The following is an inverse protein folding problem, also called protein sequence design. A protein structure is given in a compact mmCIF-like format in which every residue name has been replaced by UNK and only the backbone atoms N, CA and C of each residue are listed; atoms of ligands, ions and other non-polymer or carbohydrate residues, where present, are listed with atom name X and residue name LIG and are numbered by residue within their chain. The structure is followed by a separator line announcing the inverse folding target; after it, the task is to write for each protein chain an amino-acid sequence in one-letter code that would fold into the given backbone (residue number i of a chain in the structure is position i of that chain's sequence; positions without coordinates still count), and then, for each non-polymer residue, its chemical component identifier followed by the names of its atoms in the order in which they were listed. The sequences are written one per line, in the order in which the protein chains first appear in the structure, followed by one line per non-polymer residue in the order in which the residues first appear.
data_IF_290347993078
#
_entry.id   IF_290347993078
#
_cell.length_a   1.000
_cell.length_b   1.000
_cell.length_c   1.000
_cell.angle_alpha   90.00
_cell.angle_beta   90.00
_cell.angle_gamma   90.00
#
_symmetry.space_group_name_H-M   'P 1'
#
loop_
_entity.id
_entity.type
_entity.pdbx_description
1 polymer ?
#
# COMPACT_ATOMS: atom_id res chain seq x y z
N UNK A 1 -10.92 6.23 38.82
CA UNK A 1 -11.36 6.98 39.17
C UNK A 1 -10.70 8.30 39.38
N UNK A 2 -9.61 7.53 39.34
CA UNK A 2 -8.38 9.04 39.80
C UNK A 2 -7.58 9.85 38.56
N UNK A 3 -7.36 8.55 37.49
CA UNK A 3 -6.61 9.25 36.24
C UNK A 3 -7.74 10.74 35.23
N UNK A 4 -9.07 10.33 35.24
CA UNK A 4 -9.58 10.97 34.33
C UNK A 4 -10.01 12.34 35.08
N UNK A 5 -10.03 12.63 36.61
CA UNK A 5 -10.12 13.61 37.12
C UNK A 5 -9.45 14.44 37.00
N UNK A 6 -7.78 13.96 37.25
CA UNK A 6 -6.81 14.25 37.21
C UNK A 6 -6.50 15.17 36.02
N UNK A 7 -7.09 14.71 34.67
CA UNK A 7 -6.45 15.31 33.59
C UNK A 7 -7.55 16.30 33.19
N UNK A 8 -8.67 16.53 33.28
CA UNK A 8 -9.66 17.66 33.58
C UNK A 8 -9.20 18.53 34.17
N UNK A 9 -8.83 18.39 35.45
CA UNK A 9 -8.81 18.99 36.44
C UNK A 9 -7.18 20.18 36.27
N UNK A 10 -6.33 19.20 35.48
CA UNK A 10 -4.76 19.88 35.58
C UNK A 10 -5.20 20.84 33.88
N UNK A 11 -6.05 20.56 32.94
CA UNK A 11 -6.76 21.43 31.60
C UNK A 11 -7.04 22.69 32.29
N UNK A 12 -8.02 22.36 33.37
CA UNK A 12 -9.00 23.18 33.50
C UNK A 12 -8.36 24.40 34.06
N UNK A 13 -7.56 24.24 34.79
CA UNK A 13 -6.27 25.57 36.17
C UNK A 13 -5.36 26.03 34.93
N UNK A 14 -5.12 25.59 33.36
CA UNK A 14 -4.44 26.53 32.61
C UNK A 14 -3.11 25.81 32.81
N UNK A 15 -1.89 26.66 32.20
CA UNK A 15 -0.63 26.44 32.40
C UNK A 15 -0.09 27.16 33.64
N UNK A 16 0.18 26.63 34.85
CA UNK A 16 1.58 27.09 35.78
C UNK A 16 3.07 26.77 35.52
N UNK A 17 2.96 26.01 34.60
CA UNK A 17 4.79 26.03 34.51
C UNK A 17 4.84 25.49 32.40
N UNK A 18 5.78 25.21 32.34
CA UNK A 18 5.61 25.08 30.53
C UNK A 18 5.78 23.38 30.61
N UNK A 19 5.92 23.09 31.29
CA UNK A 19 5.20 21.19 31.56
C UNK A 19 3.91 21.08 30.64
N UNK A 20 3.47 21.79 31.62
CA UNK A 20 1.46 21.82 31.17
C UNK A 20 0.99 21.95 29.93
N UNK A 21 2.23 22.34 28.89
CA UNK A 21 2.05 22.32 27.24
C UNK A 21 2.90 21.12 26.67
N UNK A 22 3.32 20.70 27.42
CA UNK A 22 3.90 19.02 26.78
C UNK A 22 3.06 18.37 27.36
N UNK A 23 2.19 18.29 28.57
CA UNK A 23 1.68 17.49 28.77
C UNK A 23 0.14 17.26 28.31
N UNK A 24 -0.31 18.11 27.77
CA UNK A 24 -1.18 18.41 26.91
C UNK A 24 -1.30 17.37 25.50
N UNK A 25 -0.32 17.45 25.02
CA UNK A 25 0.03 16.93 23.92
C UNK A 25 0.35 15.56 24.23
N UNK A 26 0.81 15.46 25.20
CA UNK A 26 1.58 13.70 25.58
C UNK A 26 0.21 13.04 26.11
N UNK A 27 -0.77 13.61 26.20
CA UNK A 27 -2.15 12.78 27.29
C UNK A 27 -3.50 12.85 25.99
N UNK A 28 -3.17 13.72 24.70
CA UNK A 28 -4.06 13.46 23.73
C UNK A 28 -4.47 12.94 23.75
N UNK A 29 -3.61 11.56 23.23
CA UNK A 29 -4.55 10.65 22.72
C UNK A 29 -4.45 9.12 23.93
N UNK A 30 -4.78 9.64 25.32
CA UNK A 30 -4.92 9.10 26.18
C UNK A 30 -6.19 9.07 26.47
N UNK A 31 -7.34 8.36 25.84
CA UNK A 31 -8.85 8.65 25.92
C UNK A 31 -9.40 8.32 27.11
N UNK A 32 -8.36 6.62 27.58
CA UNK A 32 -9.35 6.77 29.09
C UNK A 32 -9.35 7.81 30.12
N UNK A 33 -8.28 8.93 30.09
CA UNK A 33 -7.95 9.58 30.55
C UNK A 33 -9.19 11.20 30.62
N UNK A 34 -9.95 10.91 29.67
CA UNK A 34 -10.81 11.66 29.10
C UNK A 34 -11.95 11.54 29.60
N UNK A 35 -12.31 10.60 29.92
CA UNK A 35 -13.48 10.02 30.36
C UNK A 35 -13.75 8.68 31.21
N UNK A 36 -14.80 8.59 31.98
CA UNK A 36 -14.73 6.56 31.88
C UNK A 36 -15.99 6.05 31.15
N UNK A 37 -16.53 6.82 30.19
CA UNK A 37 -17.82 6.21 29.42
C UNK A 37 -16.59 5.33 27.96
N UNK A 38 -17.08 4.00 28.55
CA UNK A 38 -16.32 3.14 27.65
C UNK A 38 -17.24 2.96 25.91
N UNK A 39 -18.37 3.47 25.97
CA UNK A 39 -18.79 3.69 24.58
C UNK A 39 -18.11 5.06 23.96
N UNK A 40 -17.96 6.26 24.65
CA UNK A 40 -17.11 7.26 23.90
C UNK A 40 -15.81 7.13 23.93
N UNK A 41 -14.83 6.10 24.94
CA UNK A 41 -13.30 5.71 24.18
C UNK A 41 -13.82 4.32 23.28
N UNK A 42 -14.52 3.87 23.09
CA UNK A 42 -14.93 3.13 21.85
C UNK A 42 -14.77 4.18 20.65
N UNK A 43 -15.74 4.59 20.68
CA UNK A 43 -15.71 5.96 19.55
C UNK A 43 -14.72 6.64 18.92
N UNK A 44 -13.99 6.93 20.06
CA UNK A 44 -12.91 7.95 20.05
C UNK A 44 -11.80 6.63 19.19
N UNK A 45 -11.47 5.47 19.77
CA UNK A 45 -10.37 4.77 18.99
C UNK A 45 -11.11 4.16 17.53
N UNK A 46 -11.92 4.07 17.38
CA UNK A 46 -12.86 3.73 15.84
C UNK A 46 -12.34 4.83 15.10
N UNK A 47 -12.64 6.50 15.32
CA UNK A 47 -12.74 7.36 14.50
C UNK A 47 -11.10 7.34 14.47
N UNK A 48 -10.31 6.79 15.05
CA UNK A 48 -8.95 7.82 15.25
C UNK A 48 -7.96 6.45 14.65
N UNK A 49 -8.46 5.43 14.56
CA UNK A 49 -8.12 4.32 13.48
C UNK A 49 -8.24 4.47 11.75
N UNK A 50 -9.66 5.33 12.02
CA UNK A 50 -9.71 5.84 10.41
C UNK A 50 -8.85 6.78 9.69
N UNK A 51 -8.46 7.70 11.05
CA UNK A 51 -7.46 9.21 10.99
C UNK A 51 -6.02 8.21 10.13
N UNK A 52 -5.58 7.17 11.13
CA UNK A 52 -4.43 6.64 11.00
C UNK A 52 -4.55 6.11 9.19
N UNK A 53 -5.36 5.19 8.99
CA UNK A 53 -5.40 4.81 7.73
C UNK A 53 -5.56 6.01 6.50
N UNK A 54 -6.15 6.76 6.74
CA UNK A 54 -6.34 8.20 5.85
C UNK A 54 -4.80 8.95 5.99
N UNK A 55 -4.09 8.88 7.10
CA UNK A 55 -2.50 9.29 6.92
C UNK A 55 -1.89 8.50 5.86
N UNK A 56 -1.70 7.25 6.44
CA UNK A 56 -1.34 5.85 5.52
C UNK A 56 -1.51 6.00 4.36
N UNK A 57 -2.43 5.94 3.58
CA UNK A 57 -2.98 6.07 2.10
C UNK A 57 -2.53 7.31 1.76
N UNK A 58 -2.68 8.79 2.47
CA UNK A 58 -1.64 9.68 1.87
C UNK A 58 -0.53 9.95 1.53
N UNK A 59 0.38 9.21 2.81
CA UNK A 59 1.71 9.03 2.56
C UNK A 59 2.04 8.11 0.99
N UNK A 60 1.39 7.15 0.96
CA UNK A 60 1.08 6.06 -0.46
C UNK A 60 0.68 6.75 -1.21
N UNK A 61 -0.23 7.80 -1.52
CA UNK A 61 -0.44 8.54 -2.80
C UNK A 61 0.95 9.42 -2.88
N UNK A 62 1.97 9.85 -2.00
CA UNK A 62 2.89 10.92 -2.10
C UNK A 62 4.16 9.78 -2.73
N UNK A 63 4.30 8.60 -1.97
CA UNK A 63 5.23 8.00 -2.91
C UNK A 63 4.81 7.61 -4.60
N UNK A 64 3.39 7.39 -4.57
CA UNK A 64 3.36 6.93 -5.87
C UNK A 64 2.95 7.74 -6.96
N UNK A 65 2.97 9.45 -6.29
CA UNK A 65 3.05 9.85 -7.29
C UNK A 65 4.10 11.15 -7.73
N UNK A 66 5.35 10.84 -6.22
CA UNK A 66 6.33 10.99 -7.06
C UNK A 66 7.39 10.14 -7.91
N UNK A 67 6.90 8.74 -7.51
CA UNK A 67 7.66 7.67 -8.84
C UNK A 67 6.77 8.14 -10.12
N UNK A 68 5.71 8.99 -10.25
CA UNK A 68 4.91 8.94 -11.49
C UNK A 68 5.59 10.81 -12.38
N UNK A 69 5.63 11.07 -11.46
CA UNK A 69 5.96 12.98 -12.14
C UNK A 69 7.68 13.07 -11.81
N UNK A 70 8.14 12.57 -10.67
CA UNK A 70 9.76 13.02 -10.47
C UNK A 70 10.85 12.16 -10.31
N UNK A 71 10.84 10.86 -11.07
CA UNK A 71 11.28 9.48 -11.01
C UNK A 71 11.95 9.18 -12.93
N UNK A 72 12.92 8.10 -12.40
CA UNK A 72 13.00 7.34 -13.31
C UNK A 72 12.74 5.78 -13.52
N UNK A 73 11.85 5.33 -13.25
CA UNK A 73 11.17 4.52 -13.22
C UNK A 73 11.08 3.99 -14.79
N UNK A 74 10.39 3.73 -15.56
CA UNK A 74 10.67 3.36 -16.65
C UNK A 74 11.75 3.31 -17.63
N UNK A 75 12.60 4.06 -16.98
CA UNK A 75 14.37 3.61 -17.34
C UNK A 75 14.88 2.61 -16.62
N UNK A 76 14.74 2.87 -15.49
CA UNK A 76 15.03 1.67 -14.75
C UNK A 76 14.78 0.44 -15.08
N UNK A 77 13.26 0.65 -15.38
CA UNK A 77 12.74 -0.83 -15.63
C UNK A 77 13.73 -1.48 -17.25
N UNK A 78 14.16 -0.70 -18.20
CA UNK A 78 14.69 -1.66 -19.06
C UNK A 78 16.44 -2.05 -18.54
N UNK A 79 16.80 -1.47 -17.61
CA UNK A 79 18.22 -1.84 -16.75
C UNK A 79 18.06 -1.47 -15.49
N UNK A 80 17.63 -2.42 -14.61
CA UNK A 80 17.66 -2.10 -12.99
C UNK A 80 18.58 -2.58 -12.31
N UNK A 81 19.53 -3.50 -13.02
CA UNK A 81 21.23 -3.27 -12.36
C UNK A 81 22.05 -2.60 -12.56
N UNK A 82 21.83 -1.26 -13.59
CA UNK A 82 22.57 -0.18 -14.02
C UNK A 82 21.93 0.82 -13.41
N UNK A 83 20.87 0.83 -13.61
CA UNK A 83 20.20 2.41 -13.59
C UNK A 83 19.62 2.49 -12.31
N UNK A 84 20.21 3.63 -11.49
CA UNK A 84 19.93 3.76 -9.67
C UNK A 84 18.59 4.68 -9.89
N UNK A 85 17.38 3.83 -9.01
CA UNK A 85 16.28 4.35 -8.64
C UNK A 85 15.95 5.80 -7.72
N UNK A 86 15.36 6.55 -8.70
CA UNK A 86 15.34 7.75 -7.79
C UNK A 86 13.86 8.53 -7.90
N UNK A 87 13.10 9.31 -7.25
CA UNK A 87 12.12 9.73 -7.30
C UNK A 87 12.29 10.47 -6.64
N UNK A 88 13.07 11.51 -6.36
CA UNK A 88 12.82 13.17 -5.93
C UNK A 88 13.85 13.97 -6.45
N UNK A 89 13.49 15.03 -6.65
CA UNK A 89 14.46 16.04 -7.64
C UNK A 89 14.38 17.57 -6.70
N UNK A 90 15.32 17.94 -6.69
CA UNK A 90 15.31 18.92 -5.72
C UNK A 90 15.19 20.43 -6.35
N UNK A 91 14.70 21.42 -6.13
CA UNK A 91 15.04 22.36 -7.06
C UNK A 91 16.08 23.03 -7.09
N UNK A 92 16.16 23.79 -8.41
CA UNK A 92 17.48 24.63 -8.42
C UNK A 92 18.08 25.93 -8.01
N UNK A 93 17.77 25.69 -6.43
CA UNK A 93 18.12 27.32 -5.75
C UNK A 93 18.64 26.94 -4.70
N UNK A 94 19.95 28.13 -4.27
CA UNK A 94 20.70 28.72 -3.61
C UNK A 94 21.70 27.29 -3.64
N UNK A 95 21.94 27.16 -4.85
CA UNK A 95 23.62 25.85 -5.21
C UNK A 95 22.66 24.40 -4.90
N UNK A 96 21.54 24.18 -4.08
CA UNK A 96 21.37 22.44 -4.08
C UNK A 96 20.97 21.50 -5.07
N UNK A 97 21.06 22.24 -6.31
CA UNK A 97 21.08 21.46 -7.45
C UNK A 97 22.00 20.28 -7.07
N UNK A 98 23.45 20.42 -6.86
CA UNK A 98 24.33 19.01 -6.70
C UNK A 98 23.89 18.26 -6.39
N UNK A 99 22.38 18.26 -5.19
CA UNK A 99 22.40 17.15 -4.97
C UNK A 99 21.16 16.34 -5.94
N UNK A 100 21.22 16.48 -7.48
CA UNK A 100 20.42 16.07 -7.95
C UNK A 100 21.65 14.98 -8.86
N UNK A 101 22.09 14.36 -8.27
CA UNK A 101 23.30 13.48 -8.92
C UNK A 101 22.85 12.64 -9.69
N UNK A 102 23.96 12.30 -10.93
CA UNK A 102 23.39 11.48 -12.00
C UNK A 102 23.15 10.06 -11.61
N UNK A 103 21.59 9.60 -11.56
CA UNK A 103 21.63 7.78 -11.39
C UNK A 103 21.40 7.55 -12.66
N UNK A 104 21.38 7.93 -14.09
CA UNK A 104 21.60 7.01 -14.83
C UNK A 104 19.83 7.26 -15.54
N UNK A 105 19.70 6.32 -17.32
CA UNK A 105 18.31 6.85 -17.75
C UNK A 105 18.30 7.46 -18.05
N UNK A 106 19.38 8.45 -18.27
CA UNK A 106 19.39 10.52 -18.80
C UNK A 106 18.24 11.13 -17.61
N UNK A 107 18.50 10.52 -16.58
CA UNK A 107 18.04 11.73 -14.87
C UNK A 107 18.73 11.92 -13.96
N UNK A 108 18.37 13.15 -13.56
CA UNK A 108 19.21 13.86 -12.46
C UNK A 108 18.35 14.10 -11.21
N UNK A 109 19.04 13.05 -10.22
CA UNK A 109 17.98 13.04 -9.00
C UNK A 109 18.32 12.56 -7.82
N UNK A 110 17.90 12.27 -6.52
CA UNK A 110 18.47 12.14 -5.25
C UNK A 110 17.95 10.17 -5.29
N UNK A 111 18.64 9.69 -5.42
CA UNK A 111 18.45 8.44 -5.66
C UNK A 111 18.22 7.56 -3.86
N UNK A 112 17.05 6.85 -4.17
CA UNK A 112 16.08 6.16 -3.35
C UNK A 112 16.31 5.01 -2.62
N UNK A 113 16.08 4.50 -1.88
CA UNK A 113 16.65 3.04 -0.72
C UNK A 113 15.66 2.82 -0.16
N UNK A 114 14.06 3.20 -0.72
CA UNK A 114 13.22 2.22 -0.04
C UNK A 114 12.18 1.14 -0.83
N UNK A 115 12.89 0.47 -1.81
CA UNK A 115 12.86 -0.61 -2.25
C UNK A 115 11.12 -0.31 -3.44
N UNK A 116 10.49 1.54 -3.36
CA UNK A 116 9.63 0.87 -3.93
C UNK A 116 10.10 0.59 -5.53
N UNK A 117 10.52 0.86 -6.92
CA UNK A 117 10.85 0.11 -7.77
C UNK A 117 11.00 -0.70 -7.98
N UNK A 118 11.66 -1.86 -6.82
CA UNK A 118 11.14 -3.11 -6.83
C UNK A 118 10.17 -3.52 -6.59
N UNK A 119 9.55 -2.93 -5.60
CA UNK A 119 7.71 -3.29 -5.26
C UNK A 119 7.24 -3.18 -6.11
N UNK A 120 6.96 -2.21 -6.93
CA UNK A 120 6.08 -2.09 -8.23
C UNK A 120 6.42 -2.59 -9.21
N UNK A 121 7.48 -3.00 -9.42
CA UNK A 121 8.23 -4.02 -10.80
C UNK A 121 7.75 -5.75 -10.66
N UNK A 122 7.88 -5.98 -9.31
CA UNK A 122 7.36 -7.16 -8.49
C UNK A 122 5.85 -7.74 -8.50
N UNK A 123 4.63 -6.05 -8.96
CA UNK A 123 3.64 -6.04 -8.82
C UNK A 123 2.70 -6.01 -10.00
N UNK A 124 3.85 -5.74 -10.94
CA UNK A 124 3.35 -5.84 -12.65
C UNK A 124 3.36 -3.80 -13.24
N UNK A 125 3.62 -3.11 -12.69
CA UNK A 125 3.51 -2.25 -12.37
C UNK A 125 4.85 -1.72 -14.02
N UNK A 126 4.45 -1.52 -14.75
CA UNK A 126 4.47 -0.96 -16.37
C UNK A 126 4.77 -0.08 -17.23
N UNK A 127 4.51 1.45 -16.46
CA UNK A 127 4.27 2.72 -16.78
C UNK A 127 4.32 3.48 -15.35
N UNK A 128 5.03 4.87 -16.13
CA UNK A 128 4.35 6.06 -14.92
C UNK A 128 2.98 6.56 -14.75
N UNK A 129 2.48 5.99 -15.94
CA UNK A 129 0.54 6.46 -15.70
C UNK A 129 0.07 5.55 -14.71
N UNK A 130 0.56 4.24 -14.96
CA UNK A 130 0.04 3.18 -13.67
C UNK A 130 -0.02 3.72 -12.38
N UNK A 131 1.48 4.61 -11.95
CA UNK A 131 1.46 5.31 -10.45
C UNK A 131 1.34 5.83 -10.54
N UNK A 132 0.31 7.05 -11.39
CA UNK A 132 -0.38 7.77 -11.11
C UNK A 132 -1.72 7.54 -11.06
N UNK A 133 -2.47 6.65 -11.37
CA UNK A 133 -3.48 6.16 -11.39
C UNK A 133 -3.71 5.45 -9.72
N UNK A 134 -2.60 4.85 -9.75
CA UNK A 134 -2.20 4.41 -8.32
C UNK A 134 -2.37 5.48 -6.87
N UNK A 135 -1.94 6.51 -7.15
CA UNK A 135 -1.37 7.73 -6.47
C UNK A 135 -3.41 8.28 -6.16
N UNK A 136 -3.73 8.60 -7.52
CA UNK A 136 -4.75 9.14 -7.24
C UNK A 136 -6.27 8.34 -6.38
N UNK A 137 -5.71 6.92 -6.67
CA UNK A 137 -6.93 6.33 -5.94
C UNK A 137 -6.56 5.84 -4.58
N UNK A 138 -5.20 6.08 -4.32
CA UNK A 138 -5.06 6.12 -2.73
C UNK A 138 -5.17 7.40 -2.35
N UNK A 139 -5.27 8.30 -2.85
CA UNK A 139 -5.21 10.12 -2.80
C UNK A 139 -7.02 9.88 -1.64
N UNK A 140 -7.88 9.53 -2.51
CA UNK A 140 -9.20 9.35 -2.95
C UNK A 140 -10.15 8.63 -1.65
N UNK A 141 -8.98 7.18 -1.68
CA UNK A 141 -9.22 6.67 -0.22
C UNK A 141 -8.78 6.99 1.20
N UNK A 142 -7.69 7.81 0.77
CA UNK A 142 -7.63 8.70 2.06
C UNK A 142 -8.52 9.40 2.86
N UNK A 143 -8.68 10.41 1.59
CA UNK A 143 -10.46 11.37 1.82
C UNK A 143 -11.25 10.34 2.36
N UNK A 144 -11.76 8.85 1.90
CA UNK A 144 -12.61 8.56 2.15
C UNK A 144 -12.56 7.70 3.59
N UNK A 145 -11.21 7.78 4.00
CA UNK A 145 -11.02 7.48 5.39
C UNK A 145 -11.54 8.46 6.31
N UNK A 146 -11.18 9.63 6.45
CA UNK A 146 -10.90 10.82 7.04
C UNK A 146 -12.41 11.08 7.08
N UNK A 147 -12.92 11.08 5.86
CA UNK A 147 -14.57 11.33 6.05
C UNK A 147 -15.26 10.21 6.96
N UNK A 148 -14.69 8.72 6.80
CA UNK A 148 -15.59 7.60 7.64
C UNK A 148 -15.22 7.73 9.07
N UNK A 149 -13.79 8.30 9.94
CA UNK A 149 -13.55 8.89 10.80
C UNK A 149 -14.93 9.65 11.42
N UNK A 150 -14.87 10.78 10.67
CA UNK A 150 -15.74 11.98 10.81
C UNK A 150 -17.31 11.36 11.23
N UNK A 151 -17.87 10.72 10.04
CA UNK A 151 -18.97 10.15 10.12
C UNK A 151 -19.25 9.21 11.31
N UNK A 152 -18.73 8.42 11.59
CA UNK A 152 -18.81 7.44 12.68
C UNK A 152 -18.44 7.84 13.76
N UNK A 153 -18.13 9.09 14.05
CA UNK A 153 -18.18 9.94 15.65
C UNK A 153 -19.11 10.67 15.32
N UNK A 154 -19.73 11.21 14.58
CA UNK A 154 -20.68 11.82 14.67
C UNK A 154 -22.19 12.23 14.15
N UNK A 155 -21.76 11.11 12.96
CA UNK A 155 -23.16 10.81 12.52
C UNK A 155 -23.60 9.52 13.02
N UNK A 156 -23.15 8.43 12.34
CA UNK A 156 -23.14 7.53 12.78
C UNK A 156 -22.25 6.47 13.70
N UNK A 157 -22.02 6.77 14.77
CA UNK A 157 -21.50 6.36 15.81
C UNK A 157 -22.00 5.21 16.67
N UNK A 158 -21.50 3.85 16.47
CA UNK A 158 -21.86 2.73 17.07
C UNK A 158 -22.03 2.43 19.08
N UNK A 159 -22.77 1.93 19.05
CA UNK A 159 -23.19 1.77 20.28
C UNK A 159 -22.00 0.79 20.88
N UNK A 160 -21.79 0.30 22.14
CA UNK A 160 -21.11 -0.08 23.08
C UNK A 160 -21.27 -1.50 22.42
N UNK A 161 -22.25 -2.36 22.49
CA UNK A 161 -22.93 -3.31 22.20
C UNK A 161 -22.02 -3.89 20.75
N UNK A 162 -21.58 -2.77 20.26
CA UNK A 162 -21.20 -3.11 18.39
C UNK A 162 -19.99 -3.49 18.56
N UNK A 163 -19.10 -2.59 19.31
CA UNK A 163 -18.16 -3.10 19.61
C UNK A 163 -17.55 -4.36 20.54
N UNK A 164 -18.72 -4.87 21.39
CA UNK A 164 -18.49 -5.92 22.43
C UNK A 164 -18.81 -7.00 21.34
N UNK A 165 -19.44 -7.24 19.94
CA UNK A 165 -19.17 -7.96 19.39
C UNK A 165 -17.69 -8.84 18.75
N UNK A 166 -17.40 -9.67 19.57
CA UNK A 166 -15.97 -9.51 19.01
C UNK A 166 -15.43 -10.91 17.80
N UNK A 167 -16.82 -11.86 18.31
CA UNK A 167 -16.38 -12.52 17.56
C UNK A 167 -16.82 -12.39 15.76
N UNK A 168 -17.84 -11.86 15.57
CA UNK A 168 -18.34 -11.16 14.23
C UNK A 168 -17.17 -10.23 13.75
N UNK A 169 -16.32 -9.25 14.63
CA UNK A 169 -14.61 -8.86 14.65
C UNK A 169 -14.00 -9.52 14.16
N UNK A 170 -13.94 -10.67 14.79
CA UNK A 170 -12.74 -11.86 14.55
C UNK A 170 -13.47 -12.99 13.04
N UNK A 171 -14.40 -12.79 12.70
CA UNK A 171 -15.03 -13.63 11.52
C UNK A 171 -14.25 -12.35 10.15
N UNK A 172 -15.09 -10.83 10.10
CA UNK A 172 -14.57 -10.18 9.53
C UNK A 172 -12.69 -10.06 9.04
N UNK A 173 -12.49 -9.76 10.19
CA UNK A 173 -10.72 -9.75 10.05
C UNK A 173 -9.97 -10.42 9.61
N UNK A 174 -10.20 -12.08 10.03
CA UNK A 174 -9.62 -13.28 9.76
C UNK A 174 -9.98 -13.15 8.33
N UNK A 175 -11.39 -13.12 7.61
CA UNK A 175 -11.53 -13.81 6.70
C UNK A 175 -11.79 -12.99 5.68
N UNK A 176 -12.60 -11.93 6.28
CA UNK A 176 -12.96 -10.78 5.01
C UNK A 176 -11.50 -9.65 4.67
N UNK A 177 -10.68 -9.64 5.57
CA UNK A 177 -9.27 -8.60 5.76
C UNK A 177 -8.33 -9.82 5.56
N UNK A 178 -7.77 -10.50 6.14
CA UNK A 178 -6.57 -11.52 5.79
C UNK A 178 -6.72 -12.43 4.94
N UNK A 179 -7.86 -13.39 4.78
CA UNK A 179 -8.37 -14.21 4.00
C UNK A 179 -8.27 -13.71 2.55
N UNK A 180 -9.73 -13.37 2.61
CA UNK A 180 -10.00 -12.48 1.02
C UNK A 180 -8.93 -11.49 0.57
N UNK A 181 -7.81 -10.70 1.42
CA UNK A 181 -6.63 -9.56 0.73
C UNK A 181 -5.80 -10.93 0.32
N UNK A 182 -5.32 -12.17 1.44
CA UNK A 182 -4.47 -12.88 0.73
C UNK A 182 -4.94 -13.41 -0.73
N UNK A 183 -5.88 -13.95 -0.97
CA UNK A 183 -6.24 -14.48 -1.73
C UNK A 183 -6.69 -13.30 -2.97
N UNK A 184 -6.67 -12.42 -3.02
CA UNK A 184 -7.01 -10.95 -3.71
C UNK A 184 -5.60 -10.45 -4.35
N UNK A 185 -4.61 -10.84 -3.36
CA UNK A 185 -3.16 -10.36 -3.82
C UNK A 185 -2.56 -11.84 -4.84
N UNK A 186 -3.10 -13.48 -4.52
CA UNK A 186 -3.06 -14.18 -5.30
C UNK A 186 -2.96 -14.47 -6.46
N UNK A 187 -4.20 -13.68 -6.83
CA UNK A 187 -4.95 -13.70 -8.24
C UNK A 187 -4.32 -12.75 -8.80
N UNK A 188 -3.98 -11.14 -8.14
CA UNK A 188 -3.33 -9.88 -8.72
C UNK A 188 -1.83 -10.82 -8.78
N UNK A 189 -1.09 -11.16 -8.49
CA UNK A 189 -0.06 -11.98 -8.95
C UNK A 189 0.23 -13.13 -10.06
N UNK A 190 -1.00 -13.87 -10.27
CA UNK A 190 -1.11 -14.87 -11.23
C UNK A 190 -1.80 -14.19 -12.43
N UNK A 191 -2.51 -12.95 -12.66
CA UNK A 191 -3.56 -12.56 -13.47
C UNK A 191 -2.40 -11.22 -14.09
N UNK A 192 -1.44 -10.37 -13.00
CA UNK A 192 -0.68 -9.94 -14.03
C UNK A 192 0.71 -9.54 -13.48
N UNK A 193 1.04 -9.66 -12.23
CA UNK A 193 2.18 -9.93 -11.90
C UNK A 193 3.10 -10.96 -12.26
N UNK A 194 3.05 -12.01 -12.58
CA UNK A 194 3.94 -12.91 -12.90
C UNK A 194 3.99 -12.71 -14.61
N UNK A 195 2.71 -12.63 -15.25
CA UNK A 195 2.50 -12.61 -16.83
C UNK A 195 3.54 -11.11 -17.35
N UNK A 196 3.70 -10.12 -16.29
CA UNK A 196 4.70 -9.10 -16.64
C UNK A 196 5.77 -8.82 -16.34
N UNK A 197 5.71 -9.97 -14.99
CA UNK A 197 7.44 -10.09 -14.77
C UNK A 197 8.25 -10.80 -16.32
N UNK A 198 7.35 -11.93 -16.13
CA UNK A 198 8.26 -12.91 -16.90
C UNK A 198 8.52 -12.20 -18.64
N UNK A 199 7.92 -11.11 -19.12
CA UNK A 199 8.41 -10.33 -20.31
C UNK A 199 9.73 -9.50 -19.66
N UNK A 200 9.43 -8.77 -18.42
CA UNK A 200 10.74 -7.64 -17.83
C UNK A 200 12.06 -8.98 -17.85
N UNK A 201 11.91 -9.95 -17.01
CA UNK A 201 12.54 -11.08 -16.93
C UNK A 201 13.67 -11.02 -18.51
N UNK A 202 13.07 -11.51 -19.43
CA UNK A 202 13.61 -11.29 -20.86
C UNK A 202 13.68 -10.37 -21.70
N UNK A 203 14.16 -9.12 -21.01
CA UNK A 203 14.52 -7.98 -21.51
C UNK A 203 13.78 -7.55 -21.75
N UNK A 204 12.72 -7.70 -22.21
CA UNK A 204 11.54 -7.32 -23.10
C UNK A 204 11.45 -5.45 -23.30
N UNK A 205 11.37 -4.75 -23.91
CA UNK A 205 11.09 -3.46 -23.72
C UNK A 205 9.59 -3.42 -23.00
N UNK A 206 9.76 -2.61 -21.75
CA UNK A 206 8.09 -2.03 -20.96
C UNK A 206 7.26 -1.46 -22.08
N UNK A 207 7.65 -0.79 -23.07
CA UNK A 207 6.48 -0.61 -23.74
C UNK A 207 5.72 -1.58 -25.04
N UNK A 208 6.34 -2.46 -25.36
CA UNK A 208 6.40 -3.30 -26.17
C UNK A 208 5.24 -4.60 -25.29
N UNK A 209 5.16 -4.77 -23.92
CA UNK A 209 4.82 -5.77 -23.01
C UNK A 209 3.19 -5.22 -22.77
N UNK A 210 2.18 -6.55 -23.10
CA UNK A 210 0.95 -6.23 -22.99
C UNK A 210 0.30 -5.67 -22.00
N UNK A 211 -0.92 -4.89 -21.87
CA UNK A 211 -1.14 -4.54 -20.70
C UNK A 211 -2.03 -5.34 -19.78
N UNK A 212 -2.30 -5.11 -18.58
CA UNK A 212 -2.89 -6.20 -17.97
C UNK A 212 -4.28 -6.43 -18.41
N UNK A 213 -5.02 -5.88 -18.81
CA UNK A 213 -6.19 -6.08 -19.26
C UNK A 213 -6.29 -7.19 -20.36
N UNK A 214 -5.20 -7.04 -21.42
CA UNK A 214 -5.25 -8.01 -22.39
C UNK A 214 -4.96 -9.37 -21.94
N UNK A 215 -4.21 -9.50 -20.84
CA UNK A 215 -4.32 -10.85 -19.70
C UNK A 215 -5.24 -11.25 -19.79
N UNK A 216 -6.41 -9.97 -18.98
CA UNK A 216 -7.81 -10.64 -18.25
C UNK A 216 -8.66 -11.04 -19.58
N UNK A 217 -8.83 -10.10 -20.56
CA UNK A 217 -9.83 -10.25 -21.86
C UNK A 217 -9.43 -11.48 -22.71
N UNK A 218 -7.89 -11.97 -22.79
CA UNK A 218 -7.89 -13.28 -23.47
C UNK A 218 -7.22 -14.12 -22.80
N UNK A 219 -7.45 -15.13 -23.04
CA UNK A 219 -6.89 -16.15 -22.03
C UNK A 219 -5.78 -17.02 -22.96
N UNK A 220 -6.03 -16.68 -24.15
CA UNK A 220 -5.05 -17.49 -25.07
C UNK A 220 -3.58 -16.99 -25.10
N UNK A 221 -3.75 -15.84 -24.84
CA UNK A 221 -2.50 -14.87 -24.66
C UNK A 221 -1.39 -15.12 -23.54
N UNK A 222 -2.62 -15.51 -22.17
CA UNK A 222 -2.42 -15.80 -21.19
C UNK A 222 -1.58 -17.12 -20.84
N UNK A 223 -2.21 -18.20 -21.47
CA UNK A 223 -1.96 -19.47 -22.05
C UNK A 223 -0.81 -19.94 -23.04
N UNK A 224 -0.30 -18.72 -23.64
CA UNK A 224 0.81 -18.72 -24.34
C UNK A 224 2.18 -19.31 -23.46
N UNK A 225 2.20 -18.15 -22.21
CA UNK A 225 3.13 -18.11 -21.49
C UNK A 225 2.69 -19.28 -19.92
N UNK A 226 1.19 -19.60 -19.98
CA UNK A 226 1.38 -20.58 -18.86
C UNK A 226 0.45 -21.97 -19.34
N UNK A 227 0.84 -22.73 -20.16
CA UNK A 227 0.31 -23.45 -20.51
C UNK A 227 -1.26 -23.99 -20.03
N UNK A 228 -1.24 -24.58 -18.35
CA UNK A 228 -2.20 -24.60 -17.96
C UNK A 228 -3.20 -24.07 -17.96
N UNK A 229 -3.10 -22.58 -17.93
CA UNK A 229 -4.00 -21.62 -18.27
C UNK A 229 -5.35 -22.15 -19.57
N UNK A 230 -4.99 -22.92 -20.33
CA UNK A 230 -5.69 -23.22 -21.47
C UNK A 230 -6.62 -24.00 -21.13
N UNK A 231 -7.00 -24.97 -19.75
CA UNK A 231 -8.30 -25.46 -19.07
C UNK A 231 -8.86 -24.30 -18.60
N UNK A 232 -8.79 -23.26 -18.27
CA UNK A 232 -9.55 -22.26 -17.39
C UNK A 232 -9.30 -22.12 -16.00
N UNK A 233 -10.52 -21.97 -15.22
CA UNK A 233 -10.65 -21.82 -13.53
C UNK A 233 -10.60 -23.15 -13.16
N UNK A 234 -10.81 -24.48 -13.77
CA UNK A 234 -11.21 -25.82 -13.78
C UNK A 234 -10.24 -26.22 -12.57
N UNK A 235 -8.70 -26.33 -12.67
CA UNK A 235 -7.41 -26.82 -12.09
C UNK A 235 -8.09 -25.99 -10.64
N UNK A 236 -8.51 -24.63 -10.28
CA UNK A 236 -8.41 -24.08 -9.12
C UNK A 236 -9.92 -24.22 -8.58
N UNK A 237 -10.73 -24.60 -9.13
CA UNK A 237 -11.97 -24.64 -8.22
C UNK A 237 -11.88 -26.55 -7.96
N UNK A 238 -11.45 -27.16 -8.45
CA UNK A 238 -11.38 -28.68 -8.35
C UNK A 238 -10.40 -28.93 -7.73
N UNK A 239 -9.54 -27.96 -6.87
CA UNK A 239 -8.17 -28.46 -6.09
C UNK A 239 -7.44 -29.15 -6.88
N UNK A 240 -7.03 -29.19 -8.06
CA UNK A 240 -6.17 -29.86 -8.72
C UNK A 240 -5.23 -28.75 -8.84
N UNK A 241 -4.31 -27.75 -7.87
CA UNK A 241 -3.79 -26.74 -8.11
C UNK A 241 -1.72 -27.82 -8.50
N UNK A 242 -1.99 -28.92 -8.11
CA UNK A 242 -0.46 -29.66 -8.83
C UNK A 242 -0.20 -28.71 -10.36
N UNK A 243 -1.30 -28.59 -11.09
CA UNK A 243 -1.37 -28.03 -12.37
C UNK A 243 -0.41 -26.80 -12.58
N UNK A 244 -0.88 -25.75 -10.84
CA UNK A 244 0.20 -24.89 -11.49
C UNK A 244 1.15 -24.52 -10.59
N UNK A 245 1.57 -25.53 -10.06
CA UNK A 245 3.43 -26.03 -9.98
C UNK A 245 4.28 -25.70 -10.53
N UNK A 246 4.05 -25.37 -11.73
CA UNK A 246 5.33 -24.83 -13.02
C UNK A 246 5.22 -23.46 -12.47
N UNK A 247 4.07 -22.62 -12.45
CA UNK A 247 4.90 -21.20 -12.33
C UNK A 247 4.93 -20.58 -11.16
N UNK A 248 4.26 -21.66 -10.26
CA UNK A 248 4.48 -21.43 -8.60
C UNK A 248 5.25 -21.76 -7.49
N UNK A 249 6.21 -22.69 -8.50
CA UNK A 249 7.45 -22.63 -7.72
C UNK A 249 8.46 -22.07 -7.67
N UNK A 250 8.95 -21.41 -6.51
CA UNK A 250 10.14 -20.66 -6.68
C UNK A 250 11.23 -21.07 -6.85
N UNK A 251 12.10 -20.43 -7.84
CA UNK A 251 13.49 -20.71 -8.23
C UNK A 251 14.44 -20.51 -8.08
N UNK A 252 14.49 -19.41 -7.78
CA UNK A 252 15.45 -18.28 -6.90
C UNK A 252 16.69 -18.27 -8.03
N UNK A 253 16.33 -17.86 -9.39
CA UNK A 253 16.69 -17.59 -10.42
C UNK A 253 17.39 -18.70 -10.95
N UNK A 254 17.09 -20.26 -10.77
CA UNK A 254 17.76 -21.31 -11.06
C UNK A 254 17.07 -21.63 -12.13
N UNK A 255 17.07 -22.67 -13.34
CA UNK A 255 16.66 -23.15 -14.32
C UNK A 255 16.11 -24.51 -14.06
N UNK A 256 15.47 -24.97 -14.10
CA UNK A 256 14.86 -26.14 -13.85
C UNK A 256 15.95 -27.50 -14.26
N UNK A 257 16.39 -26.97 -15.77
CA UNK A 257 16.97 -28.03 -16.77
C UNK A 257 18.70 -27.84 -16.69
N UNK A 258 19.06 -26.41 -16.41
CA UNK A 258 20.17 -26.31 -16.33
C UNK A 258 20.76 -25.65 -15.02
N UNK A 259 19.96 -25.59 -14.31
CA UNK A 259 20.74 -25.52 -12.53
C UNK A 259 20.84 -23.95 -12.90
#
# INVERSE_FOLDING_TARGET
MGKTRSFLKNIAKGPDTTTWIWNLHADAHDFDSHTNDLEEISRKVFSAHFGQLSIIFLWLSGMYFHGARFSNYEAWLSDPTHIRPSAQVVWPIVGQEILNGDVGGGFRGIQITSGFFQIWRASGISSELQLYCTAIGALVFAALMLFAGWFHYHKAAPKLAWFQDVESMLNHHLTGLLGLGSLSWAGHQIHVSLPINQFLNAAVDPKEIPLPHEFILNRDLLAQLYPSFAEGATPFFTLNWSKYAEFLTFRGGLDPVTG
#
